data_IF_916882239837
#
_entry.id   IF_916882239837
#
_cell.length_a   1.000
_cell.length_b   1.000
_cell.length_c   1.000
_cell.angle_alpha   90.00
_cell.angle_beta   90.00
_cell.angle_gamma   90.00
#
_symmetry.space_group_name_H-M   'P 1'
#
loop_
_entity.id
_entity.type
_entity.pdbx_description
1 polymer ?
#
# COMPACT_ATOMS: atom_id res chain seq x y z
N UNK A 1 -18.93 -39.47 1.24
CA UNK A 1 -18.32 -38.30 1.11
C UNK A 1 -18.17 -38.29 -0.59
N UNK A 2 -18.41 -38.10 -1.32
CA UNK A 2 -17.61 -38.29 -2.81
C UNK A 2 -16.49 -36.96 -3.32
N UNK A 3 -16.03 -37.40 -4.23
CA UNK A 3 -15.72 -35.93 -4.50
C UNK A 3 -16.08 -34.87 -5.13
N UNK A 4 -17.71 -35.07 -5.19
CA UNK A 4 -18.22 -33.69 -5.66
C UNK A 4 -18.19 -32.58 -4.47
N UNK A 5 -18.31 -33.64 -2.82
CA UNK A 5 -18.88 -32.94 -1.70
C UNK A 5 -17.51 -32.17 -1.76
N UNK A 6 -15.97 -32.51 -2.57
CA UNK A 6 -14.57 -31.78 -1.83
C UNK A 6 -14.87 -30.54 -3.13
N UNK A 7 -15.79 -31.13 -4.16
CA UNK A 7 -15.30 -29.63 -4.99
C UNK A 7 -16.14 -28.63 -4.44
N UNK A 8 -17.29 -28.67 -3.90
CA UNK A 8 -18.43 -27.82 -3.33
C UNK A 8 -17.72 -27.00 -2.06
N UNK A 9 -17.25 -28.20 -1.28
CA UNK A 9 -16.74 -27.51 -0.21
C UNK A 9 -15.74 -26.48 -0.44
N UNK A 10 -14.60 -26.66 -1.10
CA UNK A 10 -13.64 -25.83 -1.64
C UNK A 10 -13.92 -24.51 -2.48
N UNK A 11 -15.45 -24.78 -3.02
CA UNK A 11 -15.67 -23.99 -3.77
C UNK A 11 -16.38 -22.83 -2.21
N UNK A 12 -17.24 -22.90 -1.84
CA UNK A 12 -17.85 -22.53 -0.39
C UNK A 12 -16.42 -21.52 0.40
N UNK A 13 -15.33 -22.10 0.36
CA UNK A 13 -14.44 -21.58 1.32
C UNK A 13 -13.53 -20.70 0.45
N UNK A 14 -13.58 -20.35 -0.93
CA UNK A 14 -13.27 -19.29 -1.79
C UNK A 14 -14.05 -18.59 -1.61
N UNK A 15 -15.39 -18.67 -1.98
CA UNK A 15 -16.54 -17.57 -1.78
C UNK A 15 -16.84 -17.01 -0.36
N UNK A 16 -16.22 -17.62 1.24
CA UNK A 16 -15.70 -16.70 2.32
C UNK A 16 -14.69 -16.23 2.24
N UNK A 17 -13.63 -16.31 1.71
CA UNK A 17 -12.37 -15.70 1.41
C UNK A 17 -13.01 -14.66 0.32
N UNK A 18 -12.90 -14.42 -0.18
CA UNK A 18 -13.64 -13.34 -1.66
C UNK A 18 -14.41 -12.18 -0.92
N UNK A 19 -15.35 -12.51 0.37
CA UNK A 19 -16.40 -11.57 0.90
C UNK A 19 -15.41 -11.36 2.21
N UNK A 20 -14.34 -12.10 2.87
CA UNK A 20 -13.36 -11.25 4.25
C UNK A 20 -12.95 -10.26 3.27
N UNK A 21 -12.47 -10.20 1.94
CA UNK A 21 -11.09 -9.56 1.44
C UNK A 21 -11.65 -8.29 0.87
N UNK A 22 -13.32 -8.15 1.01
CA UNK A 22 -13.90 -6.95 0.49
C UNK A 22 -14.62 -5.98 1.44
N UNK A 23 -13.94 -6.11 2.46
CA UNK A 23 -14.76 -5.38 3.90
C UNK A 23 -13.21 -4.29 4.08
N UNK A 24 -14.58 -3.71 4.39
CA UNK A 24 -13.71 -2.11 4.97
C UNK A 24 -13.09 -2.11 5.57
N UNK A 25 -12.63 -2.86 6.89
CA UNK A 25 -11.74 -3.00 7.36
C UNK A 25 -10.31 -3.79 6.75
N UNK A 26 -10.43 -4.63 5.61
CA UNK A 26 -9.40 -5.04 5.07
C UNK A 26 -8.78 -3.78 4.26
N UNK A 27 -9.72 -3.23 3.50
CA UNK A 27 -9.39 -1.45 2.26
C UNK A 27 -8.30 -0.70 3.72
N UNK A 28 -9.00 -0.45 4.86
CA UNK A 28 -8.20 0.18 5.59
C UNK A 28 -6.82 0.03 6.18
N UNK A 29 -6.89 -1.68 6.20
CA UNK A 29 -5.76 -2.39 6.54
C UNK A 29 -4.45 -2.01 5.38
N UNK A 30 -5.44 -2.49 4.32
CA UNK A 30 -4.09 -2.28 3.09
C UNK A 30 -3.70 -0.90 2.75
N UNK A 31 -4.67 0.31 2.87
CA UNK A 31 -4.05 1.45 2.87
C UNK A 31 -2.84 2.04 4.25
N UNK A 32 -3.33 1.25 5.06
CA UNK A 32 -2.16 2.15 6.39
C UNK A 32 -1.12 1.58 6.17
N UNK A 33 -1.07 -0.23 5.86
CA UNK A 33 0.14 -0.70 4.84
C UNK A 33 1.05 -0.15 4.02
N UNK A 34 -0.19 0.18 2.81
CA UNK A 34 0.34 1.13 1.92
C UNK A 34 1.73 2.01 2.02
N UNK A 35 0.74 3.03 2.60
CA UNK A 35 1.42 4.36 2.87
C UNK A 35 2.72 3.96 3.70
N UNK A 36 2.52 3.15 4.90
CA UNK A 36 3.90 2.81 5.73
C UNK A 36 5.23 2.39 4.38
N UNK A 37 5.04 1.58 3.75
CA UNK A 37 5.46 1.25 2.75
C UNK A 37 6.15 2.15 2.12
N UNK A 38 5.23 3.28 1.46
CA UNK A 38 5.87 4.22 0.75
C UNK A 38 7.00 4.79 1.72
N UNK A 39 6.49 5.37 3.13
CA UNK A 39 7.15 5.95 3.97
C UNK A 39 8.86 5.11 3.61
N UNK A 40 8.84 3.89 4.01
CA UNK A 40 9.80 3.51 4.27
C UNK A 40 10.56 3.08 2.98
N UNK A 41 10.20 3.09 1.91
CA UNK A 41 10.34 3.01 0.54
C UNK A 41 11.36 4.15 0.78
N UNK A 42 10.37 5.03 0.42
CA UNK A 42 10.90 6.67 0.20
C UNK A 42 12.68 7.19 1.11
N UNK A 43 12.40 6.77 2.55
CA UNK A 43 13.46 6.55 3.48
C UNK A 43 14.39 5.81 2.46
N UNK A 44 14.37 4.21 1.92
CA UNK A 44 15.91 3.90 1.74
C UNK A 44 16.26 5.00 0.72
N UNK A 45 15.46 4.77 -0.69
CA UNK A 45 15.88 5.58 -1.80
C UNK A 45 16.30 6.79 -1.14
N UNK A 46 16.31 7.86 -0.27
CA UNK A 46 17.14 9.19 0.18
C UNK A 46 18.64 7.97 0.55
N UNK A 47 18.48 7.42 1.66
CA UNK A 47 19.43 6.65 1.73
C UNK A 47 20.67 6.23 0.90
N UNK A 48 20.10 6.23 0.05
CA UNK A 48 20.28 5.39 -1.62
C UNK A 48 21.05 6.68 -2.26
N UNK A 49 20.77 7.90 -1.90
CA UNK A 49 20.93 8.69 -3.30
C UNK A 49 20.02 9.05 -4.34
N UNK A 50 18.64 8.05 -4.26
CA UNK A 50 18.21 8.06 -5.36
C UNK A 50 17.29 9.45 -5.85
N UNK A 51 17.28 9.82 -6.45
CA UNK A 51 16.19 11.40 -6.84
C UNK A 51 15.13 10.26 -7.46
N UNK A 52 14.35 9.57 -6.72
CA UNK A 52 13.07 8.93 -7.44
C UNK A 52 12.56 8.71 -5.77
N UNK A 53 10.66 9.40 -6.03
CA UNK A 53 10.29 8.58 -4.26
C UNK A 53 8.95 8.49 -5.24
N UNK A 54 8.40 7.44 -3.98
CA UNK A 54 7.00 7.21 -4.45
C UNK A 54 6.08 8.17 -3.70
N UNK A 55 5.48 8.90 -5.24
CA UNK A 55 4.32 9.92 -5.40
C UNK A 55 2.88 9.66 -4.95
N UNK A 56 2.41 8.67 -5.65
CA UNK A 56 1.42 8.64 -5.77
C UNK A 56 1.16 7.03 -5.13
N UNK A 57 -0.21 6.60 -4.33
CA UNK A 57 -0.41 5.84 -4.74
C UNK A 57 -2.43 5.03 -5.00
N UNK A 58 -1.90 4.00 -5.74
CA UNK A 58 -3.28 4.27 -6.48
C UNK A 58 -4.26 2.65 -5.83
N UNK A 59 -5.26 2.29 -5.75
CA UNK A 59 -5.77 0.85 -4.68
C UNK A 59 -7.08 0.70 -5.82
N UNK A 60 -6.43 -0.49 -6.40
CA UNK A 60 -7.45 -0.93 -7.10
C UNK A 60 -8.55 -2.14 -5.69
N UNK A 61 -10.09 -1.72 -6.14
CA UNK A 61 -10.97 -2.10 -5.38
C UNK A 61 -11.57 -3.40 -6.26
N UNK A 62 -10.28 -4.42 -6.57
CA UNK A 62 -10.67 -5.39 -6.58
C UNK A 62 -10.74 -7.05 -5.61
N UNK A 63 -11.10 -7.94 -5.56
CA UNK A 63 -11.13 -9.05 -4.60
C UNK A 63 -9.99 -9.82 -5.34
N UNK A 64 -9.08 -10.02 -4.31
CA UNK A 64 -8.13 -9.12 -3.47
C UNK A 64 -8.23 -7.22 -3.54
N UNK A 65 -7.77 -6.56 -2.84
CA UNK A 65 -7.29 -5.46 -2.82
C UNK A 65 -6.11 -4.90 -3.64
N UNK A 66 -5.60 -4.35 -4.59
CA UNK A 66 -4.36 -3.93 -5.52
C UNK A 66 -3.75 -2.88 -4.98
N UNK A 67 -2.67 -2.61 -5.04
CA UNK A 67 -1.68 -1.38 -4.27
C UNK A 67 -0.81 -1.07 -5.34
N UNK A 68 -1.55 0.10 -6.24
CA UNK A 68 -0.48 0.60 -7.50
C UNK A 68 0.56 1.97 -6.53
N UNK A 69 2.47 1.48 -6.82
CA UNK A 69 2.74 2.98 -6.33
C UNK A 69 3.41 3.64 -7.58
N UNK A 70 2.60 4.52 -7.72
CA UNK A 70 3.16 5.62 -8.55
C UNK A 70 4.72 6.40 -8.06
N UNK A 71 5.65 6.79 -9.29
CA UNK A 71 7.51 6.80 -8.94
C UNK A 71 7.14 8.04 -9.95
N UNK A 72 7.76 9.40 -8.80
CA UNK A 72 8.00 10.40 -9.66
C UNK A 72 10.16 10.66 -9.36
N UNK A 73 10.77 11.33 -10.40
CA UNK A 73 11.94 11.79 -9.75
C UNK A 73 11.34 13.36 -9.44
N UNK A 74 11.60 13.23 -8.16
CA UNK A 74 12.23 14.77 -7.17
C UNK A 74 12.95 15.64 -8.27
N UNK A 75 12.23 16.80 -7.92
CA UNK A 75 12.78 18.17 -8.70
C UNK A 75 14.49 18.82 -7.82
N UNK A 76 14.84 18.88 -8.48
CA UNK A 76 15.96 19.59 -7.52
C UNK A 76 15.79 20.80 -6.88
N UNK A 77 15.05 20.46 -6.13
CA UNK A 77 14.62 21.64 -4.70
C UNK A 77 13.54 20.92 -3.59
N UNK A 78 13.01 19.90 -3.95
CA UNK A 78 12.21 19.29 -2.62
C UNK A 78 13.02 18.86 -1.88
N UNK A 79 14.33 18.63 -1.81
CA UNK A 79 15.69 17.49 -0.60
C UNK A 79 14.92 19.54 0.83
N UNK A 80 14.41 19.06 1.34
CA UNK A 80 14.89 19.63 2.51
C UNK A 80 14.83 21.21 2.84
N UNK A 81 14.08 21.69 2.98
CA UNK A 81 14.18 23.05 3.49
C UNK A 81 13.11 23.17 4.66
N UNK A 82 12.42 21.92 5.96
CA UNK A 82 11.98 22.01 7.02
C UNK A 82 13.12 21.72 8.25
N UNK A 83 13.96 22.66 8.28
CA UNK A 83 15.20 22.51 9.59
C UNK A 83 15.45 23.74 9.54
N UNK A 84 14.60 24.97 10.06
CA UNK A 84 14.95 26.19 10.74
C UNK A 84 13.77 26.70 11.49
N UNK A 85 13.80 26.08 13.14
CA UNK A 85 13.75 27.29 14.35
C UNK A 85 13.02 28.29 14.23
N UNK A 86 11.72 28.04 14.74
CA UNK A 86 10.37 28.45 15.20
C UNK A 86 10.41 28.23 16.36
N UNK A 87 11.65 28.90 17.01
CA UNK A 87 11.85 28.93 18.29
C UNK A 87 12.86 30.81 18.93
N UNK A 88 11.76 31.54 18.94
CA UNK A 88 12.07 32.44 19.65
C UNK A 88 13.73 33.55 19.87
N UNK A 89 13.38 34.50 20.66
CA UNK A 89 12.39 35.27 21.08
C UNK A 89 11.30 36.62 20.55
#
# INVERSE_FOLDING_TARGET
MGLLDKAKELGDKVNESVTSFSSDEVIANTIIRAVEKQEKVNALLKAKGCNYRVSDIDLGMGIPPTVTFGVRRVGEGEDDTKDESNNMP
#
